data_IF_035901933994
#
_entry.id   IF_035901933994
#
_cell.length_a   1.000
_cell.length_b   1.000
_cell.length_c   1.000
_cell.angle_alpha   90.00
_cell.angle_beta   90.00
_cell.angle_gamma   90.00
#
_symmetry.space_group_name_H-M   'P 1'
#
loop_
_entity.id
_entity.type
_entity.pdbx_description
1 polymer ?
#
# COMPACT_ATOMS: atom_id res chain seq x y z
N UNK A 1 -34.81 13.96 -38.40
CA UNK A 1 -33.70 12.43 -38.11
C UNK A 1 -33.07 12.42 -36.90
N UNK A 2 -33.81 11.67 -36.02
CA UNK A 2 -32.36 11.73 -34.49
C UNK A 2 -31.56 11.28 -34.58
N UNK A 3 -30.42 11.27 -33.85
CA UNK A 3 -29.00 10.69 -33.70
C UNK A 3 -29.58 9.72 -32.29
N UNK A 4 -28.93 8.91 -33.25
CA UNK A 4 -29.02 7.48 -32.13
C UNK A 4 -28.77 7.63 -30.22
N UNK A 5 -28.95 6.92 -29.90
CA UNK A 5 -29.29 7.20 -28.30
C UNK A 5 -28.18 6.24 -27.42
N UNK A 6 -27.20 5.39 -28.23
CA UNK A 6 -25.76 4.80 -27.89
C UNK A 6 -24.69 5.31 -27.44
N UNK A 7 -24.78 6.40 -27.59
CA UNK A 7 -23.67 7.36 -26.98
C UNK A 7 -23.54 7.89 -25.47
N UNK A 8 -23.58 7.12 -24.64
CA UNK A 8 -22.80 7.37 -22.94
C UNK A 8 -22.34 5.99 -22.29
N UNK A 9 -22.96 4.67 -22.82
CA UNK A 9 -22.68 4.03 -21.65
C UNK A 9 -21.45 2.97 -22.14
N UNK A 10 -20.67 3.00 -23.49
CA UNK A 10 -19.94 2.37 -24.00
C UNK A 10 -18.82 2.96 -23.72
N UNK A 11 -19.04 4.06 -23.01
CA UNK A 11 -17.80 5.00 -23.15
C UNK A 11 -16.49 5.21 -21.98
N UNK A 12 -17.31 4.27 -20.99
CA UNK A 12 -16.23 3.61 -19.67
C UNK A 12 -15.43 2.68 -19.95
N UNK A 13 -15.86 1.70 -21.12
CA UNK A 13 -14.71 0.47 -21.32
C UNK A 13 -13.81 1.17 -22.81
N UNK A 14 -13.82 2.31 -22.98
CA UNK A 14 -13.29 3.02 -24.37
C UNK A 14 -11.92 3.61 -23.85
N UNK A 15 -12.22 4.61 -22.85
CA UNK A 15 -11.55 5.34 -22.51
C UNK A 15 -10.22 4.70 -21.79
N UNK A 16 -8.86 4.76 -22.47
CA UNK A 16 -7.25 4.92 -22.23
C UNK A 16 -6.69 3.73 -21.56
N UNK A 17 -7.03 2.48 -20.38
CA UNK A 17 -6.24 2.06 -19.76
C UNK A 17 -6.02 0.28 -20.49
N UNK A 18 -6.79 0.45 -20.44
CA UNK A 18 -6.75 -1.45 -20.79
C UNK A 18 -6.39 -2.08 -22.55
N UNK A 19 -7.04 -0.56 -23.20
CA UNK A 19 -7.10 -1.10 -24.68
C UNK A 19 -5.71 -0.87 -25.43
N UNK A 20 -4.81 -0.18 -24.64
CA UNK A 20 -3.57 0.48 -25.63
C UNK A 20 -2.36 -0.30 -24.86
N UNK A 21 -1.84 -1.35 -25.21
CA UNK A 21 -0.64 -2.33 -24.58
C UNK A 21 0.31 -1.91 -23.81
N UNK A 22 0.49 -0.57 -24.38
CA UNK A 22 1.42 0.70 -23.72
C UNK A 22 1.27 1.33 -22.68
N UNK A 23 -0.37 1.47 -22.38
CA UNK A 23 -1.03 2.22 -21.67
C UNK A 23 -1.13 1.27 -20.61
N UNK A 24 -1.66 -0.16 -20.65
CA UNK A 24 -1.79 -0.96 -20.02
C UNK A 24 -0.67 -1.57 -18.83
N UNK A 25 0.37 -2.00 -19.74
CA UNK A 25 1.59 -1.99 -18.95
C UNK A 25 2.21 -0.99 -18.15
N UNK A 26 2.26 0.32 -18.48
CA UNK A 26 2.32 0.99 -17.76
C UNK A 26 1.28 1.81 -16.59
N UNK A 27 0.68 1.54 -16.70
CA UNK A 27 -0.75 1.53 -15.52
C UNK A 27 -0.61 0.02 -14.31
N UNK A 28 0.10 -0.72 -15.26
CA UNK A 28 -0.06 -1.79 -14.23
C UNK A 28 1.40 -2.06 -13.35
N UNK A 29 2.36 -1.40 -14.21
CA UNK A 29 3.69 -1.23 -13.24
C UNK A 29 3.44 0.09 -12.22
N UNK A 30 2.84 1.44 -12.71
CA UNK A 30 2.67 2.79 -11.77
C UNK A 30 1.64 2.04 -10.49
N UNK A 31 0.64 1.32 -11.13
CA UNK A 31 0.09 1.20 -9.59
C UNK A 31 0.71 -0.33 -8.63
N UNK A 32 1.39 -1.15 -9.37
CA UNK A 32 2.58 -1.76 -8.70
C UNK A 32 3.39 -1.13 -7.86
N UNK A 33 3.69 0.09 -8.02
CA UNK A 33 4.83 0.88 -7.29
C UNK A 33 4.17 1.56 -6.32
N UNK A 34 2.86 2.13 -6.48
CA UNK A 34 1.93 3.04 -5.57
C UNK A 34 1.20 1.60 -4.51
N UNK A 35 0.66 0.71 -5.15
CA UNK A 35 0.13 -0.28 -4.52
C UNK A 35 1.25 -0.54 -3.18
N UNK A 36 2.57 -0.94 -3.76
CA UNK A 36 3.24 -1.45 -2.96
C UNK A 36 3.93 -0.74 -1.40
N UNK A 37 3.65 0.76 -2.01
CA UNK A 37 4.53 1.76 -0.95
C UNK A 37 2.90 1.95 0.23
N UNK A 38 1.87 1.79 -0.47
CA UNK A 38 0.45 1.77 0.33
C UNK A 38 0.03 0.74 1.27
N UNK A 39 0.57 -0.67 0.39
CA UNK A 39 -0.17 -1.60 1.50
C UNK A 39 1.23 -1.89 2.51
N UNK A 40 2.68 -1.87 2.39
CA UNK A 40 3.15 -2.49 3.01
C UNK A 40 3.02 -1.12 4.37
N UNK A 41 3.08 0.52 4.39
CA UNK A 41 2.59 1.15 5.47
C UNK A 41 1.58 1.04 6.14
N UNK A 42 0.14 0.74 4.89
CA UNK A 42 -0.88 0.35 5.75
C UNK A 42 -0.98 -0.86 6.68
N UNK A 43 -0.62 -2.62 5.96
CA UNK A 43 -0.59 -3.49 6.51
C UNK A 43 0.47 -3.04 8.29
N UNK A 44 1.42 -2.60 7.94
CA UNK A 44 2.54 -2.81 9.25
C UNK A 44 1.52 -1.66 10.04
N UNK A 45 1.76 -0.57 10.08
CA UNK A 45 0.20 0.35 10.54
C UNK A 45 -0.48 -1.13 11.49
N UNK A 46 -1.58 -1.66 10.85
CA UNK A 46 -2.75 -2.68 11.19
C UNK A 46 -1.85 -3.78 12.29
N UNK A 47 -0.59 -4.12 11.59
CA UNK A 47 -0.18 -4.91 12.53
C UNK A 47 0.51 -4.76 13.73
N UNK A 48 1.14 -3.50 13.49
CA UNK A 48 1.22 -2.65 15.19
C UNK A 48 0.37 -1.79 15.90
N UNK A 49 -1.32 -2.06 15.42
CA UNK A 49 -2.28 -1.28 16.29
C UNK A 49 -2.59 -2.69 17.03
N UNK A 50 -2.58 -3.89 16.47
CA UNK A 50 -3.19 -5.27 16.77
C UNK A 50 -2.02 -5.76 17.99
N UNK A 51 -1.06 -5.37 17.86
CA UNK A 51 0.30 -5.99 18.26
C UNK A 51 0.81 -5.27 19.24
N UNK A 52 0.33 -4.16 20.08
CA UNK A 52 0.98 -3.03 20.26
C UNK A 52 1.21 -3.81 21.99
N UNK A 53 2.47 -3.55 22.20
CA UNK A 53 2.84 -3.93 23.93
C UNK A 53 3.98 -5.26 23.72
N UNK A 54 3.71 -5.88 22.57
CA UNK A 54 4.40 -7.48 22.21
C UNK A 54 5.38 -7.26 21.16
N UNK A 55 5.73 -6.16 20.57
CA UNK A 55 6.87 -6.03 19.48
C UNK A 55 8.02 -5.91 20.39
N UNK A 56 8.97 -6.63 19.47
CA UNK A 56 10.52 -6.27 20.05
C UNK A 56 10.45 -4.62 20.16
N UNK A 57 10.39 -3.73 18.93
CA UNK A 57 10.27 -2.05 19.30
C UNK A 57 9.61 -1.53 20.68
N UNK A 58 8.48 -1.85 20.95
CA UNK A 58 7.76 -1.82 22.22
C UNK A 58 8.78 -2.45 23.56
N UNK A 59 9.69 -3.51 23.61
CA UNK A 59 10.27 -4.09 24.81
C UNK A 59 11.48 -3.54 25.10
N UNK A 60 11.87 -3.74 23.48
CA UNK A 60 13.31 -3.32 23.37
C UNK A 60 14.14 -2.44 24.69
N UNK A 61 13.64 -1.12 24.78
CA UNK A 61 14.14 -0.34 25.75
C UNK A 61 14.28 -0.80 27.32
N UNK A 62 13.64 -2.04 27.69
CA UNK A 62 13.27 -2.24 28.94
C UNK A 62 14.62 -3.43 29.01
N UNK A 63 15.01 -3.91 28.00
CA UNK A 63 16.59 -5.01 28.01
C UNK A 63 17.51 -3.76 27.69
N UNK A 64 18.08 -3.37 26.72
CA UNK A 64 18.76 -2.52 26.62
C UNK A 64 19.65 -1.16 28.08
N UNK A 65 18.61 -1.03 28.73
CA UNK A 65 19.15 -0.50 30.14
C UNK A 65 19.28 -1.27 31.20
N UNK A 66 18.77 -2.53 30.79
CA UNK A 66 19.07 -3.62 31.73
C UNK A 66 20.38 -3.74 31.13
N UNK A 67 21.08 -3.96 30.37
CA UNK A 67 22.01 -4.46 29.69
C UNK A 67 23.60 -3.64 30.15
N UNK A 68 23.13 -2.09 29.68
CA UNK A 68 23.94 -0.68 30.70
C UNK A 68 23.68 -1.12 31.83
N UNK A 69 22.98 -1.02 32.89
CA UNK A 69 23.17 -1.27 33.88
C UNK A 69 23.89 -2.86 34.94
N UNK A 70 23.70 -3.57 33.98
CA UNK A 70 24.69 -4.66 34.58
C UNK A 70 26.28 -4.17 33.71
N UNK A 71 26.68 -3.73 32.72
CA UNK A 71 28.22 -3.23 32.78
C UNK A 71 28.75 -2.42 33.75
N UNK A 72 27.43 -1.72 34.50
CA UNK A 72 28.80 -0.72 35.38
C UNK A 72 28.53 -1.12 37.08
N UNK A 73 28.40 -2.64 37.00
CA UNK A 73 28.59 -3.27 38.04
C UNK A 73 29.31 -4.17 38.44
#
# INVERSE_FOLDING_TARGET
MSPPLTCSLDALGRTGVIRRNAVFLTTIFTSAFAFEIAFDSASNSIWDTINRGRQWKDIKPRYMVKDEEEDDD
#
